data_IF_833324535948
#
_entry.id   IF_833324535948
#
_cell.length_a   1.000
_cell.length_b   1.000
_cell.length_c   1.000
_cell.angle_alpha   90.00
_cell.angle_beta   90.00
_cell.angle_gamma   90.00
#
_symmetry.space_group_name_H-M   'P 1'
#
loop_
_entity.id
_entity.type
_entity.pdbx_description
1 polymer ?
#
# COMPACT_ATOMS: atom_id res chain seq x y z
N UNK A 1 2.05 -0.26 -11.66
CA UNK A 1 2.23 0.35 -10.98
C UNK A 1 1.86 0.36 -9.27
N UNK A 2 3.13 -0.61 -8.76
CA UNK A 2 2.48 -1.09 -7.56
C UNK A 2 2.02 0.01 -6.03
N UNK A 3 2.51 1.19 -6.24
CA UNK A 3 1.88 2.26 -5.37
C UNK A 3 2.58 3.57 -5.84
N UNK A 4 2.05 4.21 -4.75
CA UNK A 4 2.29 5.55 -4.95
C UNK A 4 3.84 6.11 -4.38
N UNK A 5 5.15 6.62 -4.87
CA UNK A 5 6.03 7.03 -4.18
C UNK A 5 6.13 7.86 -3.42
N UNK A 6 6.24 8.32 -2.36
CA UNK A 6 5.93 9.11 -1.02
C UNK A 6 7.39 9.89 -0.93
N UNK A 7 7.70 10.80 -0.64
CA UNK A 7 8.71 11.39 0.26
C UNK A 7 8.50 11.27 1.78
N UNK A 8 9.81 11.18 2.64
CA UNK A 8 10.06 10.92 3.69
C UNK A 8 8.86 11.91 4.63
N UNK A 9 8.82 13.58 4.40
CA UNK A 9 7.97 14.01 5.09
C UNK A 9 6.90 13.86 5.01
N UNK A 10 6.60 13.34 3.80
CA UNK A 10 4.89 12.71 3.46
C UNK A 10 4.55 11.72 4.33
N UNK A 11 5.80 11.24 4.58
CA UNK A 11 5.56 9.56 5.41
C UNK A 11 5.29 9.62 7.13
N UNK A 12 5.55 10.81 7.48
CA UNK A 12 5.20 11.06 8.90
C UNK A 12 3.67 11.68 8.68
N UNK A 13 3.50 12.44 7.73
CA UNK A 13 2.15 13.13 8.14
C UNK A 13 0.86 12.00 7.57
N UNK A 14 1.31 10.89 6.94
CA UNK A 14 0.32 9.90 6.59
C UNK A 14 0.25 8.90 6.99
N UNK A 15 -1.45 8.41 7.56
CA UNK A 15 -1.36 7.62 8.33
C UNK A 15 -0.95 5.92 7.93
N UNK A 16 -0.41 4.97 8.61
CA UNK A 16 0.24 3.78 8.33
C UNK A 16 -1.00 3.10 7.37
N UNK A 17 -1.99 3.02 7.76
CA UNK A 17 -3.31 2.26 7.28
C UNK A 17 -3.26 2.94 5.02
N UNK A 18 -2.75 3.96 5.16
CA UNK A 18 -2.84 3.81 3.71
C UNK A 18 -1.78 3.71 3.22
N UNK A 19 -0.64 2.82 3.48
CA UNK A 19 0.85 2.66 3.10
C UNK A 19 0.41 1.01 3.15
N UNK A 20 0.87 0.46 1.99
CA UNK A 20 0.38 -0.31 1.20
C UNK A 20 2.25 -1.75 2.04
N UNK A 21 1.45 -2.45 2.95
CA UNK A 21 2.19 -3.91 3.56
C UNK A 21 3.40 -4.22 2.89
N UNK A 22 3.08 -4.25 1.73
CA UNK A 22 4.04 -5.27 0.29
C UNK A 22 4.92 -3.86 -0.35
N UNK A 23 4.48 -3.04 -0.62
CA UNK A 23 5.55 -2.24 -1.81
C UNK A 23 6.25 -1.06 -1.02
N UNK A 24 5.40 -0.71 0.41
CA UNK A 24 5.49 0.31 1.62
C UNK A 24 5.61 1.94 1.12
N UNK A 25 4.44 1.70 0.00
CA UNK A 25 4.06 2.92 -1.14
C UNK A 25 3.01 3.41 -0.38
N UNK A 26 2.68 4.47 -1.11
CA UNK A 26 0.94 4.76 -0.79
C UNK A 26 -0.05 3.95 -1.61
N UNK A 27 -0.94 3.46 -1.03
CA UNK A 27 -1.51 2.74 -2.25
C UNK A 27 -2.62 3.15 -2.41
N UNK A 28 -2.68 1.93 -4.20
CA UNK A 28 -3.09 2.31 -4.99
C UNK A 28 -3.78 1.49 -5.17
N UNK A 29 -5.27 1.79 -5.92
CA UNK A 29 -6.04 0.88 -5.96
C UNK A 29 -6.33 -0.08 -4.39
N UNK A 30 -6.96 0.20 -3.20
CA UNK A 30 -6.64 -0.65 -2.25
C UNK A 30 -7.31 -1.77 -2.39
N UNK A 31 -6.74 -3.08 -2.19
CA UNK A 31 -7.47 -3.89 -1.68
C UNK A 31 -6.94 -4.44 -0.42
N UNK A 32 -8.30 -5.10 0.28
CA UNK A 32 -7.95 -5.84 1.90
C UNK A 32 -8.07 -7.52 1.57
N UNK A 33 -6.90 -8.06 2.06
CA UNK A 33 -6.86 -9.56 2.19
C UNK A 33 -7.43 -10.10 3.26
N UNK A 34 -7.85 -11.29 2.69
CA UNK A 34 -8.70 -12.24 3.54
C UNK A 34 -8.18 -12.18 5.39
N UNK A 35 -6.76 -12.41 5.48
CA UNK A 35 -6.43 -11.33 7.05
C UNK A 35 -6.68 -10.37 7.38
N UNK A 36 -7.38 -9.53 6.43
CA UNK A 36 -7.31 -8.15 6.97
C UNK A 36 -6.00 -6.99 5.85
N UNK A 37 -5.36 -7.44 6.04
CA UNK A 37 -3.90 -6.58 5.51
C UNK A 37 -4.26 -5.32 4.16
N UNK A 38 -4.38 -4.40 4.20
CA UNK A 38 -4.30 -3.41 2.94
C UNK A 38 -2.78 -3.83 2.55
N UNK A 39 -3.52 -3.71 1.04
CA UNK A 39 -2.50 -3.82 -0.48
C UNK A 39 -2.68 -3.00 -1.18
N UNK A 40 -2.14 -2.36 -2.51
CA UNK A 40 -2.31 -1.89 -3.61
C UNK A 40 -2.78 -3.39 -4.13
N UNK A 41 -4.02 -3.22 -5.40
CA UNK A 41 -4.23 -4.35 -5.93
C UNK A 41 -3.16 -4.82 -7.10
N UNK A 42 -2.61 -4.32 -7.67
CA UNK A 42 -1.26 -5.37 -8.25
C UNK A 42 -0.05 -5.62 -7.57
N UNK A 43 0.25 -5.51 -5.89
CA UNK A 43 0.95 -6.09 -5.07
C UNK A 43 0.25 -7.14 -4.70
N UNK A 44 -1.47 -7.44 -4.08
CA UNK A 44 -2.16 -8.75 -4.29
C UNK A 44 -1.61 -9.40 -5.40
N UNK A 45 -2.27 -8.82 -6.69
CA UNK A 45 -1.95 -10.14 -8.20
C UNK A 45 -0.57 -10.21 -8.18
N UNK A 46 0.53 -10.24 -7.50
CA UNK A 46 1.55 -10.41 -7.62
C UNK A 46 2.03 -11.65 -6.63
N UNK A 47 0.93 -11.71 -5.54
CA UNK A 47 1.08 -12.95 -4.88
C UNK A 47 0.06 -14.27 -5.38
N UNK A 48 -0.66 -13.93 -6.39
CA UNK A 48 -1.54 -14.71 -6.88
C UNK A 48 -0.78 -15.56 -8.42
#
# INVERSE_FOLDING_TARGET
>A
MPGTRIVDEDRKKIDKKFICTSCDMLLCMPMQTQCGHLMCFACVQALL
#
